data_IF_548788608755
#
_entry.id   IF_548788608755
#
_cell.length_a   1.000
_cell.length_b   1.000
_cell.length_c   1.000
_cell.angle_alpha   90.00
_cell.angle_beta   90.00
_cell.angle_gamma   90.00
#
_symmetry.space_group_name_H-M   'P 1'
#
loop_
_entity.id
_entity.type
_entity.pdbx_description
1 polymer ?
#
# COMPACT_ATOMS: atom_id res chain seq x y z
N UNK A 1 61.99 -46.53 101.57
CA UNK A 1 60.66 -45.47 102.13
C UNK A 1 61.02 -44.23 101.84
N UNK A 2 60.33 -43.79 100.97
CA UNK A 2 59.84 -42.45 100.43
C UNK A 2 58.67 -42.45 98.66
N UNK A 3 57.63 -42.99 98.96
CA UNK A 3 56.91 -42.26 97.85
C UNK A 3 55.23 -42.53 97.84
N UNK A 4 55.34 -41.10 98.04
CA UNK A 4 53.52 -40.79 98.59
C UNK A 4 53.75 -39.13 98.02
N UNK A 5 54.34 -38.19 97.80
CA UNK A 5 53.93 -36.78 97.00
C UNK A 5 53.70 -36.43 95.71
N UNK A 6 54.08 -37.42 94.96
CA UNK A 6 53.66 -37.18 93.66
C UNK A 6 52.34 -37.41 92.61
N UNK A 7 51.50 -38.10 93.74
CA UNK A 7 50.27 -38.46 92.91
C UNK A 7 48.83 -36.96 93.35
N UNK A 8 48.74 -36.60 94.44
CA UNK A 8 48.28 -35.82 94.59
C UNK A 8 48.75 -34.17 94.10
N UNK A 9 49.50 -34.17 93.16
CA UNK A 9 49.55 -33.04 91.77
C UNK A 9 49.04 -33.17 90.98
N UNK A 10 48.77 -34.21 90.73
CA UNK A 10 47.90 -34.62 89.26
C UNK A 10 46.61 -34.42 89.17
N UNK A 11 46.02 -34.90 90.37
CA UNK A 11 44.84 -35.13 90.13
C UNK A 11 44.69 -33.56 90.56
N UNK A 12 44.94 -32.77 90.63
CA UNK A 12 44.78 -31.20 90.80
C UNK A 12 45.02 -30.47 89.36
N UNK A 13 45.85 -30.98 88.86
CA UNK A 13 46.56 -30.19 87.65
C UNK A 13 45.34 -31.06 85.97
N UNK A 14 44.64 -32.09 86.16
CA UNK A 14 43.95 -32.39 85.65
C UNK A 14 42.31 -31.98 85.31
N UNK A 15 41.93 -31.08 86.19
CA UNK A 15 40.91 -29.98 86.12
C UNK A 15 41.04 -28.56 85.89
N UNK A 16 42.46 -28.53 86.01
CA UNK A 16 42.86 -26.72 85.79
C UNK A 16 42.70 -26.80 84.30
N UNK A 17 43.60 -27.77 83.51
CA UNK A 17 43.53 -27.82 82.20
C UNK A 17 42.35 -28.03 81.56
N UNK A 18 41.74 -28.93 81.64
CA UNK A 18 40.76 -28.97 81.22
C UNK A 18 39.17 -27.75 81.37
N UNK A 19 39.14 -27.01 82.23
CA UNK A 19 38.37 -25.71 82.46
C UNK A 19 39.40 -25.10 81.35
N UNK A 20 40.93 -24.81 81.55
CA UNK A 20 41.49 -23.78 80.66
C UNK A 20 41.03 -24.73 79.11
N UNK A 21 41.20 -25.61 78.65
CA UNK A 21 40.69 -25.94 77.55
C UNK A 21 39.68 -25.97 76.93
N UNK A 22 38.50 -26.12 78.15
CA UNK A 22 37.10 -25.19 78.10
C UNK A 22 37.08 -23.75 77.50
N UNK A 23 37.61 -22.78 78.64
CA UNK A 23 37.72 -21.17 78.36
C UNK A 23 38.08 -21.24 77.09
N UNK A 24 39.35 -21.49 76.28
CA UNK A 24 39.87 -21.95 75.37
C UNK A 24 39.41 -21.84 74.21
N UNK A 25 38.16 -23.11 74.32
CA UNK A 25 37.21 -23.49 73.22
C UNK A 25 36.18 -22.26 73.40
N UNK A 26 35.81 -21.85 74.20
CA UNK A 26 34.24 -21.24 74.31
C UNK A 26 35.15 -20.17 73.96
N UNK A 27 36.21 -19.20 74.04
CA UNK A 27 36.89 -17.63 73.91
C UNK A 27 36.94 -18.07 72.15
N UNK A 28 37.31 -19.22 71.06
CA UNK A 28 37.42 -19.57 70.12
C UNK A 28 36.29 -19.23 69.01
N UNK A 29 35.55 -20.19 70.10
CA UNK A 29 33.48 -20.09 69.23
C UNK A 29 33.39 -18.91 69.51
N UNK A 30 33.56 -18.11 70.39
CA UNK A 30 33.14 -16.52 70.42
C UNK A 30 33.79 -15.60 69.17
N UNK A 31 35.54 -15.70 69.00
CA UNK A 31 35.70 -15.06 68.05
C UNK A 31 35.31 -16.04 66.59
N UNK A 32 34.98 -16.99 66.57
CA UNK A 32 34.66 -17.32 65.08
C UNK A 32 33.35 -17.11 64.75
N UNK A 33 32.42 -16.51 65.82
CA UNK A 33 31.11 -16.08 65.75
C UNK A 33 31.27 -14.75 65.91
N UNK A 34 31.76 -14.22 66.63
CA UNK A 34 32.46 -12.68 66.21
C UNK A 34 32.76 -12.08 64.90
N UNK A 35 33.54 -13.01 63.90
CA UNK A 35 34.35 -12.83 63.02
C UNK A 35 33.16 -13.04 61.54
N UNK A 36 32.30 -14.01 61.75
CA UNK A 36 31.43 -14.55 61.08
C UNK A 36 30.01 -13.40 61.05
N UNK A 37 30.17 -12.93 62.34
CA UNK A 37 29.10 -11.64 62.09
C UNK A 37 28.98 -10.02 61.52
N UNK A 38 31.45 -9.90 61.77
CA UNK A 38 31.12 -9.30 60.84
C UNK A 38 31.64 -9.59 59.40
N UNK A 39 32.23 -10.60 58.46
CA UNK A 39 31.67 -10.81 57.58
C UNK A 39 30.04 -11.00 56.91
N UNK A 40 29.35 -11.53 58.05
CA UNK A 40 27.96 -11.05 57.33
C UNK A 40 27.53 -9.86 57.65
N UNK A 41 27.89 -9.01 58.13
CA UNK A 41 27.86 -7.26 57.74
C UNK A 41 28.27 -6.75 56.81
N UNK A 42 29.85 -7.20 56.57
CA UNK A 42 30.50 -6.66 55.54
C UNK A 42 29.83 -7.43 54.37
N UNK A 43 29.24 -8.60 53.99
CA UNK A 43 28.57 -8.87 52.80
C UNK A 43 26.91 -8.19 52.91
N UNK A 44 26.82 -7.87 53.74
CA UNK A 44 25.36 -7.35 53.85
C UNK A 44 25.81 -5.53 53.38
N UNK A 45 26.81 -5.21 54.22
CA UNK A 45 26.88 -3.65 53.70
C UNK A 45 27.48 -3.62 51.93
N UNK A 46 28.44 -4.84 51.55
CA UNK A 46 28.67 -5.01 50.01
C UNK A 46 27.29 -5.61 49.38
N UNK A 47 26.33 -5.91 49.77
CA UNK A 47 24.98 -5.62 49.00
C UNK A 47 24.46 -4.39 49.38
N UNK A 48 24.48 -3.73 50.44
CA UNK A 48 23.62 -2.28 50.26
C UNK A 48 24.69 -1.47 49.14
N UNK A 49 25.60 -1.64 48.84
CA UNK A 49 26.56 -0.73 47.78
C UNK A 49 26.41 -1.58 46.43
N UNK A 50 24.67 -1.11 46.05
CA UNK A 50 24.52 -1.47 45.20
C UNK A 50 25.56 -0.59 43.69
N UNK A 51 25.96 -1.72 42.77
CA UNK A 51 27.27 -1.03 42.18
C UNK A 51 26.67 0.31 41.20
N UNK A 52 26.99 1.18 41.21
CA UNK A 52 26.90 2.63 39.85
C UNK A 52 27.12 2.23 38.66
N UNK A 53 26.05 1.87 38.03
CA UNK A 53 26.48 1.72 36.65
C UNK A 53 26.50 3.06 36.41
N UNK A 54 27.84 3.32 35.49
CA UNK A 54 28.42 4.19 34.88
C UNK A 54 27.34 4.55 33.04
N UNK A 55 27.31 5.42 32.64
CA UNK A 55 25.82 5.28 31.44
C UNK A 55 26.97 6.58 30.74
N UNK A 56 27.19 6.23 29.59
CA UNK A 56 27.74 7.23 28.87
C UNK A 56 26.90 7.86 27.96
N UNK A 57 27.49 9.15 27.51
CA UNK A 57 26.30 10.33 26.84
C UNK A 57 25.62 9.53 25.48
N UNK A 58 26.40 8.84 25.16
CA UNK A 58 25.97 8.17 23.83
C UNK A 58 24.96 7.07 24.20
N UNK A 59 24.91 6.56 25.46
CA UNK A 59 24.05 5.47 26.19
C UNK A 59 22.27 5.83 26.36
N UNK A 60 22.15 7.86 26.43
CA UNK A 60 21.16 8.31 26.60
C UNK A 60 20.53 8.84 25.94
N UNK A 61 19.28 9.34 25.61
CA UNK A 61 18.06 10.28 24.64
C UNK A 61 17.60 10.58 25.79
N UNK A 62 17.45 12.03 25.27
CA UNK A 62 16.77 13.12 25.77
C UNK A 62 14.89 12.86 24.97
N UNK A 63 13.88 12.46 25.86
CA UNK A 63 12.29 12.88 25.40
C UNK A 63 12.22 14.37 24.27
N UNK A 64 12.07 14.78 23.19
CA UNK A 64 11.92 16.00 22.80
C UNK A 64 10.70 15.81 22.14
N UNK A 65 10.03 16.70 22.17
CA UNK A 65 8.45 17.20 20.85
C UNK A 65 9.12 17.06 19.30
N UNK A 66 8.98 15.51 18.28
CA UNK A 66 9.16 15.88 17.26
C UNK A 66 8.00 15.37 16.10
N UNK A 67 8.26 15.72 14.73
CA UNK A 67 7.15 15.16 14.24
C UNK A 67 7.34 14.23 14.01
N UNK A 68 6.28 13.28 14.63
CA UNK A 68 6.41 12.39 13.98
C UNK A 68 5.68 11.90 12.48
N UNK A 69 6.55 11.54 11.37
CA UNK A 69 5.84 11.22 10.12
C UNK A 69 4.96 9.59 10.38
N UNK A 70 3.56 9.07 10.44
CA UNK A 70 3.25 8.05 9.94
C UNK A 70 3.18 7.82 8.63
N UNK A 71 3.62 6.39 8.61
CA UNK A 71 3.56 5.71 7.79
C UNK A 71 3.08 4.40 7.07
N UNK A 72 2.05 4.25 6.10
CA UNK A 72 1.66 3.11 6.22
C UNK A 72 2.29 2.58 4.96
N UNK A 73 2.66 1.25 5.20
CA UNK A 73 3.94 0.27 4.06
C UNK A 73 2.43 -0.49 3.37
N UNK A 74 2.77 -0.52 1.98
CA UNK A 74 2.21 -0.68 0.37
C UNK A 74 3.11 -1.59 -0.21
N UNK A 75 2.59 -2.47 -0.93
CA UNK A 75 3.17 -3.14 -1.99
C UNK A 75 2.21 -3.98 -2.77
N UNK A 76 2.12 -3.84 -4.20
CA UNK A 76 1.27 -4.31 -4.93
C UNK A 76 2.05 -4.36 -6.33
N UNK A 77 1.29 -4.70 -7.35
CA UNK A 77 1.85 -4.81 -9.19
C UNK A 77 1.26 -3.27 -9.29
N UNK A 78 2.36 -2.96 -10.40
CA UNK A 78 2.00 -1.82 -11.15
C UNK A 78 1.03 -2.31 -12.36
N UNK A 79 -0.25 -0.95 -12.20
CA UNK A 79 -0.84 -1.16 -13.87
C UNK A 79 -0.87 -0.21 -14.84
N UNK A 80 -0.96 -0.15 -16.17
CA UNK A 80 -1.03 0.62 -17.12
C UNK A 80 -2.08 1.33 -16.68
N UNK A 81 -2.29 2.88 -17.02
CA UNK A 81 -3.58 3.61 -16.67
C UNK A 81 -4.73 3.02 -17.53
N UNK A 82 -4.68 2.54 -18.13
CA UNK A 82 -5.74 2.03 -19.09
C UNK A 82 -5.33 0.90 -20.17
N UNK A 83 -6.02 -0.08 -20.00
CA UNK A 83 -5.95 -1.28 -21.20
C UNK A 83 -7.52 -1.74 -22.05
N UNK A 84 -7.04 -1.56 -23.00
CA UNK A 84 -8.18 -1.52 -23.85
C UNK A 84 -8.10 -3.07 -24.59
N UNK A 85 -8.58 -3.80 -24.79
CA UNK A 85 -8.64 -5.08 -26.11
C UNK A 85 -9.38 -4.55 -26.84
N UNK A 86 -9.13 -4.16 -28.19
CA UNK A 86 -9.76 -4.55 -29.62
C UNK A 86 -10.29 -5.53 -30.02
N UNK A 87 -11.71 -5.89 -29.74
CA UNK A 87 -11.83 -6.30 -30.11
C UNK A 87 -12.75 -6.51 -31.92
N UNK A 88 -12.97 -7.81 -32.04
CA UNK A 88 -14.09 -7.80 -34.31
C UNK A 88 -15.70 -7.64 -33.27
N UNK A 89 -15.90 -6.51 -34.42
CA UNK A 89 -17.13 -6.53 -34.39
C UNK A 89 -18.31 -7.02 -34.98
N UNK A 90 -17.51 -7.56 -35.88
CA UNK A 90 -18.28 -8.05 -37.06
C UNK A 90 -17.61 -9.63 -37.52
N UNK A 91 -18.16 -10.71 -37.96
CA UNK A 91 -16.97 -11.78 -38.11
C UNK A 91 -16.74 -12.02 -39.62
N UNK A 92 -15.19 -12.15 -39.77
CA UNK A 92 -14.51 -11.86 -41.12
C UNK A 92 -13.21 -12.88 -40.79
N UNK A 93 -12.19 -12.83 -42.37
CA UNK A 93 -10.95 -12.59 -42.12
C UNK A 93 -10.38 -11.20 -41.59
N UNK A 94 -9.95 -11.17 -40.86
CA UNK A 94 -8.17 -10.37 -40.57
C UNK A 94 -7.46 -9.55 -41.40
N UNK A 95 -7.42 -8.67 -41.73
CA UNK A 95 -6.69 -8.50 -42.92
C UNK A 95 -5.42 -6.78 -42.64
N UNK A 96 -4.54 -6.65 -42.87
CA UNK A 96 -3.90 -5.35 -42.79
C UNK A 96 -3.50 -5.40 -41.41
N UNK A 97 -3.53 -5.75 -40.27
CA UNK A 97 -2.55 -5.78 -39.18
C UNK A 97 -0.97 -5.89 -39.42
N UNK A 98 -0.66 -4.64 -39.58
CA UNK A 98 0.72 -4.35 -39.62
C UNK A 98 1.67 -3.97 -38.58
N UNK A 99 0.95 -4.01 -37.29
CA UNK A 99 1.26 -3.59 -36.21
C UNK A 99 2.17 -4.59 -35.59
N UNK A 100 3.10 -4.77 -34.21
CA UNK A 100 3.75 -5.86 -33.84
C UNK A 100 3.77 -4.94 -32.23
N UNK A 101 4.13 -6.11 -31.29
CA UNK A 101 4.14 -5.75 -29.80
C UNK A 101 4.97 -4.69 -29.48
N UNK A 102 4.86 -3.81 -28.87
CA UNK A 102 5.90 -2.56 -28.48
C UNK A 102 5.68 -1.46 -30.08
N UNK A 103 4.78 -1.56 -30.67
CA UNK A 103 4.32 -0.14 -31.76
C UNK A 103 3.53 0.36 -31.15
N UNK A 104 4.18 1.29 -30.85
CA UNK A 104 2.80 2.72 -30.74
C UNK A 104 1.66 2.91 -31.88
N UNK A 105 0.40 3.08 -31.27
CA UNK A 105 -0.52 3.81 -31.64
C UNK A 105 -1.35 4.89 -31.51
N UNK A 106 -2.03 5.58 -32.57
CA UNK A 106 -2.67 6.53 -31.85
C UNK A 106 -4.42 6.21 -31.52
N UNK A 107 -5.16 7.05 -30.82
CA UNK A 107 -6.42 7.52 -30.73
C UNK A 107 -6.85 7.56 -31.88
N UNK A 108 -8.08 6.66 -32.29
CA UNK A 108 -8.42 6.82 -33.65
C UNK A 108 -8.00 5.95 -34.91
N UNK A 109 -6.66 5.49 -34.40
CA UNK A 109 -6.05 4.65 -35.60
C UNK A 109 -6.39 3.78 -35.93
N UNK A 110 -6.38 3.31 -37.81
CA UNK A 110 -6.47 1.84 -37.92
C UNK A 110 -5.54 1.08 -37.30
N UNK A 111 -6.22 0.01 -36.89
CA UNK A 111 -5.08 -1.06 -36.48
C UNK A 111 -4.77 -2.60 -37.08
N UNK A 112 -6.39 -3.22 -37.51
CA UNK A 112 -6.30 -3.46 -38.86
C UNK A 112 -7.85 -3.33 -39.12
N UNK A 113 -8.36 -4.38 -40.10
CA UNK A 113 -9.39 -4.28 -40.79
C UNK A 113 -10.35 -6.02 -40.94
N UNK A 114 -11.33 -5.74 -41.09
CA UNK A 114 -12.59 -7.38 -41.22
C UNK A 114 -12.57 -7.30 -43.02
N UNK A 115 -12.28 -8.12 -43.77
CA UNK A 115 -12.88 -8.26 -45.01
C UNK A 115 -14.09 -7.53 -45.29
N UNK A 116 -13.87 -6.59 -46.08
CA UNK A 116 -15.14 -5.67 -46.30
C UNK A 116 -16.14 -6.04 -47.22
N UNK A 117 -15.23 -7.11 -48.29
CA UNK A 117 -16.57 -7.62 -49.51
C UNK A 117 -17.83 -7.67 -48.82
N UNK A 118 -17.98 -8.56 -48.36
CA UNK A 118 -19.90 -8.54 -47.92
C UNK A 118 -20.62 -7.68 -47.19
N UNK A 119 -20.13 -6.99 -45.93
CA UNK A 119 -20.63 -5.66 -45.84
C UNK A 119 -20.22 -4.36 -46.87
N UNK A 120 -19.77 -4.59 -47.45
CA UNK A 120 -20.19 -3.28 -48.92
C UNK A 120 -21.17 -3.71 -49.78
N UNK A 121 -21.22 -5.35 -50.03
CA UNK A 121 -22.41 -5.34 -50.96
C UNK A 121 -23.92 -5.10 -50.34
N UNK A 122 -23.75 -5.86 -48.72
CA UNK A 122 -25.26 -5.22 -48.10
C UNK A 122 -25.31 -3.91 -48.37
N UNK A 123 -24.12 -2.82 -48.13
CA UNK A 123 -24.52 -1.49 -48.13
C UNK A 123 -25.04 -1.24 -49.75
N UNK A 124 -24.42 -1.56 -50.95
CA UNK A 124 -24.72 -1.28 -52.30
C UNK A 124 -26.48 -2.09 -52.50
N UNK A 125 -26.71 -2.92 -51.88
CA UNK A 125 -28.02 -3.59 -51.61
C UNK A 125 -29.10 -2.79 -51.09
N UNK A 126 -28.87 -1.94 -49.62
CA UNK A 126 -29.86 -1.20 -49.06
C UNK A 126 -29.39 -0.07 -49.69
N UNK A 127 -28.50 0.57 -50.76
CA UNK A 127 -28.90 2.08 -51.92
C UNK A 127 -29.30 1.85 -52.53
N UNK A 128 -29.71 0.67 -52.91
CA UNK A 128 -30.59 0.21 -54.23
C UNK A 128 -32.15 0.21 -53.67
N UNK A 129 -32.57 -0.77 -52.36
CA UNK A 129 -33.73 -0.51 -52.27
C UNK A 129 -34.12 0.57 -51.17
N UNK A 130 -33.42 1.44 -50.95
CA UNK A 130 -33.18 3.03 -50.67
C UNK A 130 -33.72 4.24 -52.24
N UNK A 131 -33.21 3.90 -53.47
CA UNK A 131 -33.04 4.60 -54.40
C UNK A 131 -34.74 4.62 -54.75
N UNK A 132 -34.60 3.54 -54.88
CA UNK A 132 -36.62 2.45 -55.41
C UNK A 132 -37.40 3.17 -54.22
N UNK A 133 -37.22 3.41 -53.19
CA UNK A 133 -38.25 3.46 -52.61
C UNK A 133 -38.70 4.89 -52.28
N UNK A 134 -37.54 5.70 -53.12
CA UNK A 134 -37.34 7.10 -53.06
C UNK A 134 -37.85 7.52 -54.21
N UNK A 135 -37.94 6.78 -55.65
CA UNK A 135 -38.91 6.85 -56.80
C UNK A 135 -40.15 6.35 -56.33
N UNK A 136 -40.26 5.70 -56.06
CA UNK A 136 -42.03 5.28 -55.52
C UNK A 136 -42.55 6.61 -54.72
N UNK A 137 -42.07 7.77 -53.98
CA UNK A 137 -42.61 8.77 -53.07
C UNK A 137 -42.80 9.98 -54.07
N UNK A 138 -41.57 10.19 -55.32
CA UNK A 138 -41.68 10.72 -56.54
C UNK A 138 -42.86 10.65 -56.96
N UNK A 139 -43.27 9.04 -57.16
CA UNK A 139 -44.79 8.72 -58.33
C UNK A 139 -45.68 9.29 -57.36
N UNK A 140 -45.53 9.01 -55.98
CA UNK A 140 -47.01 9.34 -55.67
C UNK A 140 -47.35 10.76 -55.06
N UNK A 141 -46.06 11.49 -54.89
CA UNK A 141 -46.17 13.10 -54.82
C UNK A 141 -46.67 13.80 -56.18
N UNK A 142 -46.55 13.21 -57.11
CA UNK A 142 -46.70 13.48 -58.28
C UNK A 142 -48.47 13.44 -58.54
N UNK A 143 -49.19 11.95 -58.16
CA UNK A 143 -49.89 11.46 -58.05
C UNK A 143 -51.04 12.26 -57.57
N UNK A 144 -50.33 12.72 -56.49
CA UNK A 144 -51.35 13.62 -55.00
C UNK A 144 -51.53 15.34 -55.65
N UNK A 145 -50.48 15.75 -56.07
CA UNK A 145 -50.48 16.79 -56.90
C UNK A 145 -50.99 17.24 -58.07
N UNK A 146 -51.56 15.91 -58.60
CA UNK A 146 -52.03 16.11 -60.01
C UNK A 146 -53.77 15.86 -59.58
N UNK A 147 -53.84 15.28 -58.60
CA UNK A 147 -55.47 15.27 -57.88
C UNK A 147 -55.52 15.99 -57.05
N UNK A 148 -55.09 16.84 -56.44
CA UNK A 148 -55.22 18.36 -55.38
C UNK A 148 -55.40 19.19 -57.13
N UNK A 149 -55.24 19.30 -58.05
CA UNK A 149 -55.34 20.36 -58.50
C UNK A 149 -56.72 20.19 -59.79
N UNK A 150 -57.29 18.61 -59.56
CA UNK A 150 -58.17 17.85 -60.38
C UNK A 150 -59.23 18.72 -59.35
N UNK A 151 -59.03 17.75 -58.19
CA UNK A 151 -60.11 18.16 -56.98
C UNK A 151 -60.87 19.49 -56.92
N UNK A 152 -59.89 20.59 -57.06
CA UNK A 152 -60.01 21.98 -57.05
C UNK A 152 -60.54 22.54 -58.50
N UNK A 153 -60.54 21.46 -59.21
CA UNK A 153 -61.26 22.34 -60.23
C UNK A 153 -62.69 21.25 -60.97
N UNK A 154 -63.10 20.95 -59.48
CA UNK A 154 -64.08 19.58 -59.43
C UNK A 154 -64.48 18.47 -60.30
N UNK A 155 -63.54 18.19 -61.28
CA UNK A 155 -62.91 16.71 -61.60
C UNK A 155 -62.86 15.47 -60.85
N UNK A 156 -62.62 15.48 -59.88
CA UNK A 156 -62.36 14.49 -58.94
C UNK A 156 -63.31 14.63 -57.66
N UNK A 157 -63.75 13.57 -56.65
CA UNK A 157 -64.07 13.63 -55.17
C UNK A 157 -62.94 14.11 -54.29
N UNK A 158 -63.33 14.23 -53.59
CA UNK A 158 -62.68 14.36 -52.16
C UNK A 158 -61.44 13.39 -51.26
N UNK A 159 -62.51 12.17 -51.75
CA UNK A 159 -61.76 10.79 -51.40
C UNK A 159 -60.97 10.33 -52.32
N UNK A 160 -60.87 10.82 -53.73
CA UNK A 160 -59.71 10.51 -54.67
C UNK A 160 -58.67 11.24 -53.82
N UNK A 161 -58.56 12.54 -53.66
CA UNK A 161 -57.37 13.26 -53.25
C UNK A 161 -56.73 12.67 -51.91
N UNK A 162 -58.20 11.95 -50.85
CA UNK A 162 -57.25 11.55 -49.48
C UNK A 162 -56.69 10.24 -49.98
N UNK A 163 -57.19 9.25 -50.38
CA UNK A 163 -56.53 8.18 -51.37
C UNK A 163 -55.15 8.92 -51.76
N UNK A 164 -54.65 9.54 -52.26
CA UNK A 164 -53.49 9.98 -52.89
C UNK A 164 -52.73 10.18 -51.95
N UNK A 165 -53.24 11.13 -50.22
CA UNK A 165 -52.37 11.68 -49.66
C UNK A 165 -51.63 10.32 -48.56
N UNK A 166 -52.70 9.16 -48.46
CA UNK A 166 -52.45 8.50 -47.40
C UNK A 166 -51.46 7.26 -48.56
N UNK A 167 -51.38 7.55 -49.91
CA UNK A 167 -50.76 6.20 -50.76
C UNK A 167 -49.29 7.04 -50.46
N UNK A 168 -49.10 8.30 -50.63
CA UNK A 168 -47.76 9.71 -50.28
C UNK A 168 -47.28 8.68 -49.36
N UNK A 169 -48.29 9.02 -48.19
CA UNK A 169 -47.63 8.97 -46.35
C UNK A 169 -47.58 7.15 -46.50
N UNK A 170 -47.86 6.75 -46.67
CA UNK A 170 -47.13 5.05 -47.12
C UNK A 170 -45.78 4.78 -47.88
N UNK A 171 -45.78 5.50 -49.04
CA UNK A 171 -44.79 5.84 -49.84
C UNK A 171 -43.42 6.09 -49.14
N UNK A 172 -43.85 7.49 -48.55
CA UNK A 172 -42.66 7.77 -47.14
C UNK A 172 -42.20 6.94 -46.44
N UNK A 173 -42.95 6.46 -45.77
CA UNK A 173 -42.83 5.55 -44.55
C UNK A 173 -41.66 4.62 -45.34
N UNK A 174 -42.10 3.82 -46.33
CA UNK A 174 -41.68 3.01 -46.78
C UNK A 174 -40.16 3.27 -47.13
N UNK A 175 -39.84 4.67 -47.80
CA UNK A 175 -38.37 5.48 -47.91
C UNK A 175 -38.14 5.46 -46.45
N UNK A 176 -38.19 6.42 -45.29
CA UNK A 176 -37.68 6.28 -44.38
C UNK A 176 -37.03 4.84 -44.06
N UNK A 177 -38.13 3.67 -44.00
CA UNK A 177 -37.66 2.50 -43.22
C UNK A 177 -36.14 1.88 -44.10
N UNK A 178 -36.39 2.43 -45.64
CA UNK A 178 -35.35 1.74 -46.10
C UNK A 178 -34.16 2.68 -45.86
N UNK A 179 -33.75 3.70 -45.69
CA UNK A 179 -32.76 4.45 -45.28
C UNK A 179 -32.02 4.38 -44.26
N UNK A 180 -33.47 4.04 -43.05
CA UNK A 180 -32.71 3.23 -41.60
C UNK A 180 -32.27 1.75 -41.89
N UNK A 181 -32.90 0.82 -42.92
CA UNK A 181 -32.13 -0.18 -43.23
C UNK A 181 -30.76 0.00 -43.51
N UNK A 182 -30.41 1.11 -44.49
CA UNK A 182 -28.95 1.70 -45.34
C UNK A 182 -28.32 2.05 -44.02
N UNK A 183 -28.35 2.81 -43.26
CA UNK A 183 -27.69 3.37 -42.42
C UNK A 183 -27.48 2.15 -40.94
N UNK A 184 -27.89 0.61 -41.42
CA UNK A 184 -27.70 -0.70 -40.41
C UNK A 184 -26.66 -1.18 -40.95
N UNK A 185 -26.87 -1.14 -42.27
CA UNK A 185 -25.84 -1.55 -43.70
C UNK A 185 -24.46 -0.85 -43.77
N UNK A 186 -24.47 0.70 -43.11
CA UNK A 186 -22.93 1.35 -43.44
C UNK A 186 -22.40 0.97 -42.08
N UNK A 187 -23.39 1.13 -40.75
CA UNK A 187 -22.41 0.91 -39.86
C UNK A 187 -22.16 -0.63 -39.63
N UNK A 188 -22.42 -1.31 -39.93
CA UNK A 188 -21.63 -2.87 -40.06
C UNK A 188 -20.96 -2.56 -41.07
N UNK A 189 -20.70 -2.12 -42.24
CA UNK A 189 -19.25 -1.93 -43.18
C UNK A 189 -18.48 -0.89 -42.15
N UNK A 190 -18.92 0.16 -41.13
CA UNK A 190 -17.75 0.99 -40.17
C UNK A 190 -17.10 -0.11 -39.17
N UNK A 191 -17.90 -0.93 -39.04
CA UNK A 191 -17.61 -2.22 -37.98
C UNK A 191 -16.63 -2.86 -38.97
N UNK A 192 -16.23 -3.18 -39.65
CA UNK A 192 -15.24 -3.85 -40.38
C UNK A 192 -13.63 -3.46 -39.86
N UNK A 193 -13.91 -1.93 -39.57
CA UNK A 193 -12.39 -1.14 -39.48
C UNK A 193 -12.20 -1.10 -38.16
N UNK A 194 -10.81 -2.03 -37.36
CA UNK A 194 -10.58 -1.89 -36.25
C UNK A 194 -9.62 -0.81 -35.86
N UNK A 195 -10.27 0.38 -34.69
CA UNK A 195 -9.49 1.31 -34.69
C UNK A 195 -8.96 1.83 -32.83
N UNK A 196 -7.86 1.63 -32.41
CA UNK A 196 -7.74 2.10 -31.30
C UNK A 196 -8.43 2.78 -31.02
N UNK A 197 -8.92 2.79 -29.62
CA UNK A 197 -9.96 3.74 -28.53
C UNK A 197 -9.31 4.93 -28.14
N UNK A 198 -7.72 4.40 -27.74
CA UNK A 198 -6.64 5.22 -27.15
C UNK A 198 -5.74 5.43 -27.62
N UNK A 199 -4.33 6.13 -27.41
CA UNK A 199 -3.71 6.15 -28.07
C UNK A 199 -2.52 5.30 -26.64
N UNK A 200 -1.09 4.98 -27.00
CA UNK A 200 -0.72 3.82 -26.22
C UNK A 200 0.27 2.88 -27.14
N UNK A 201 0.44 1.96 -26.59
CA UNK A 201 1.84 0.78 -27.01
C UNK A 201 0.93 -0.63 -27.21
N UNK A 202 0.82 -1.54 -27.99
CA UNK A 202 0.02 -2.87 -28.58
C UNK A 202 0.90 -3.65 -27.71
N UNK A 203 0.04 -4.27 -26.62
CA UNK A 203 1.02 -5.05 -25.26
C UNK A 203 0.57 -6.63 -26.46
N UNK A 204 -0.29 -7.32 -26.72
CA UNK A 204 -0.46 -8.02 -27.62
C UNK A 204 -0.99 -8.37 -28.46
N UNK A 205 -0.99 -9.13 -29.54
CA UNK A 205 -1.57 -9.30 -30.68
C UNK A 205 -1.99 -11.05 -30.72
N UNK A 206 -3.15 -10.89 -30.51
CA UNK A 206 -4.30 -12.41 -30.35
C UNK A 206 -4.59 -13.31 -31.33
N UNK A 207 -4.29 -12.18 -32.56
CA UNK A 207 -4.94 -12.73 -34.04
C UNK A 207 -3.68 -12.73 -35.01
N UNK A 208 -3.50 -13.20 -36.07
CA UNK A 208 -2.96 -13.28 -37.46
C UNK A 208 -3.86 -12.53 -38.45
N UNK A 209 -2.76 -11.72 -39.39
CA UNK A 209 -3.34 -11.45 -40.85
C UNK A 209 -3.51 -12.81 -41.69
N UNK A 210 -5.08 -12.85 -41.67
CA UNK A 210 -5.63 -14.31 -42.62
C UNK A 210 -6.54 -14.82 -41.76
N UNK A 211 -6.35 -14.97 -40.47
CA UNK A 211 -6.62 -15.40 -39.59
C UNK A 211 -8.42 -15.07 -39.40
N UNK A 212 -9.63 -16.14 -39.32
CA UNK A 212 -10.83 -15.67 -39.41
C UNK A 212 -11.86 -15.56 -37.71
N UNK A 213 -11.79 -14.25 -37.77
CA UNK A 213 -12.53 -13.71 -36.18
C UNK A 213 -13.63 -13.84 -36.33
N UNK A 214 -14.62 -14.34 -35.02
CA UNK A 214 -15.83 -14.48 -34.97
C UNK A 214 -16.51 -12.61 -34.48
N UNK A 215 -17.53 -12.70 -33.71
CA UNK A 215 -17.91 -11.45 -33.18
C UNK A 215 -17.30 -11.52 -31.64
N UNK A 216 -17.12 -10.08 -31.54
CA UNK A 216 -16.50 -9.58 -29.68
C UNK A 216 -14.95 -10.75 -29.71
N UNK A 217 -13.93 -11.39 -30.87
CA UNK A 217 -12.76 -12.20 -30.74
C UNK A 217 -11.82 -10.97 -30.92
N UNK A 218 -11.23 -10.84 -29.17
CA UNK A 218 -9.96 -10.06 -28.92
C UNK A 218 -9.12 -10.02 -30.01
N UNK A 219 -8.51 -9.30 -30.87
CA UNK A 219 -7.37 -8.80 -31.80
C UNK A 219 -6.44 -8.44 -31.57
N UNK A 220 -6.39 -7.37 -30.59
CA UNK A 220 -5.26 -7.01 -29.88
C UNK A 220 -6.03 -5.86 -28.52
N UNK A 221 -4.51 -6.02 -27.71
CA UNK A 221 -4.72 -5.54 -26.69
C UNK A 221 -3.98 -4.30 -26.59
N UNK A 222 -4.34 -3.10 -26.43
CA UNK A 222 -3.72 -1.65 -26.17
C UNK A 222 -3.45 -1.36 -24.55
N UNK A 223 -2.12 -0.74 -24.34
CA UNK A 223 -1.87 0.02 -22.88
C UNK A 223 -1.47 1.35 -23.01
N UNK A 224 -2.06 2.03 -22.26
CA UNK A 224 -1.61 3.16 -22.03
C UNK A 224 -0.38 3.45 -21.20
N UNK A 225 0.43 3.69 -21.74
CA UNK A 225 2.01 3.93 -20.66
C UNK A 225 2.10 4.81 -20.42
N UNK A 226 1.46 6.59 -20.69
CA UNK A 226 1.65 7.71 -20.29
C UNK A 226 1.48 7.74 -18.45
N UNK A 227 1.13 7.33 -17.78
CA UNK A 227 1.29 6.99 -16.55
C UNK A 227 1.11 5.83 -15.94
N UNK A 228 1.19 5.18 -14.52
CA UNK A 228 0.87 3.49 -14.21
C UNK A 228 -0.06 4.11 -12.52
N UNK A 229 -1.19 3.08 -12.81
CA UNK A 229 -1.46 2.91 -11.36
C UNK A 229 -0.78 1.43 -10.76
N UNK A 230 -0.55 1.70 -9.03
CA UNK A 230 -0.21 0.38 -8.37
C UNK A 230 -1.66 0.35 -8.10
N UNK A 231 -2.21 -0.89 -7.41
CA UNK A 231 -3.06 -1.49 -6.79
C UNK A 231 -2.26 -1.94 -5.43
N UNK A 232 -2.35 -1.27 -4.33
CA UNK A 232 -1.62 -1.57 -3.03
C UNK A 232 -3.02 -2.01 -1.94
N UNK A 233 -2.85 -3.29 -1.30
CA UNK A 233 -3.65 -4.25 -0.62
C UNK A 233 -3.18 -3.25 1.41
N UNK A 234 -4.11 -2.66 1.61
CA UNK A 234 -3.57 -2.25 3.21
C UNK A 234 -4.14 -2.97 4.36
N UNK A 235 -4.27 -3.21 5.81
CA UNK A 235 -5.32 -3.47 6.52
C UNK A 235 -6.00 -2.70 6.43
N UNK A 236 -7.17 -2.41 7.11
CA UNK A 236 -7.93 -1.36 7.49
C UNK A 236 -7.40 -0.72 8.54
N UNK A 237 -7.26 -1.59 9.31
CA UNK A 237 -5.85 0.08 10.34
C UNK A 237 -5.29 1.05 9.67
N UNK A 238 -4.67 0.35 8.96
CA UNK A 238 -3.66 1.19 7.75
C UNK A 238 -4.25 2.17 6.77
N UNK A 239 -5.46 2.00 6.48
CA UNK A 239 -6.20 2.10 5.37
C UNK A 239 -6.87 3.55 6.30
N UNK A 240 -7.32 3.31 7.31
CA UNK A 240 -8.16 4.95 7.83
C UNK A 240 -7.24 5.93 8.47
N UNK A 241 -6.09 5.48 8.46
CA UNK A 241 -5.03 6.53 8.53
C UNK A 241 -4.88 7.11 6.89
N UNK A 242 -4.96 6.25 5.95
CA UNK A 242 -4.55 6.85 4.59
C UNK A 242 -5.62 8.13 3.98
N UNK A 243 -5.87 8.98 2.77
CA UNK A 243 -6.20 9.85 2.55
C UNK A 243 -5.57 9.87 1.23
N UNK A 244 -6.90 10.85 -0.02
CA UNK A 244 -6.84 10.99 -0.85
C UNK A 244 -5.90 11.99 -1.38
N UNK A 245 -4.77 11.99 -2.31
CA UNK A 245 -3.55 13.67 -2.14
C UNK A 245 -2.43 12.53 -1.59
N UNK A 246 -2.26 12.28 -0.48
CA UNK A 246 -0.93 11.64 0.07
C UNK A 246 -0.02 11.10 -0.78
N UNK A 247 1.13 11.72 -1.03
CA UNK A 247 2.48 11.24 -1.14
C UNK A 247 3.11 9.76 -0.79
N UNK A 248 3.37 8.70 -1.36
CA UNK A 248 4.06 7.87 -1.32
C UNK A 248 5.21 7.67 -1.71
N UNK A 249 6.82 6.99 -1.45
CA UNK A 249 7.62 6.55 -2.02
C UNK A 249 7.91 5.09 -2.41
N UNK A 250 8.09 4.98 -3.51
CA UNK A 250 7.52 3.26 -4.15
C UNK A 250 9.31 2.96 -4.32
N UNK A 251 9.66 2.07 -4.61
CA UNK A 251 10.76 1.39 -4.75
C UNK A 251 10.21 0.27 -5.77
N UNK A 252 10.51 0.28 -7.03
CA UNK A 252 9.92 -0.38 -8.36
C UNK A 252 10.89 -1.17 -8.75
N UNK A 253 10.49 -2.46 -9.19
CA UNK A 253 11.58 -3.58 -9.30
C UNK A 253 12.07 -3.02 -10.97
N UNK A 254 13.30 -2.87 -10.78
CA UNK A 254 14.43 -2.89 -12.38
C UNK A 254 14.57 -1.19 -12.10
N UNK A 255 14.06 -0.48 -11.45
CA UNK A 255 14.45 1.12 -10.80
C UNK A 255 15.50 1.23 -10.13
N UNK A 256 16.53 2.21 -10.15
CA UNK A 256 17.74 2.52 -9.36
C UNK A 256 17.08 3.51 -8.36
N UNK A 257 16.52 4.27 -8.50
CA UNK A 257 15.80 5.28 -7.47
C UNK A 257 14.15 4.92 -7.11
N UNK A 258 13.96 5.22 -6.26
CA UNK A 258 12.39 5.24 -5.36
C UNK A 258 11.79 6.58 -6.39
N UNK A 259 10.67 6.09 -6.72
CA UNK A 259 9.54 6.56 -7.76
C UNK A 259 8.56 7.17 -6.97
N UNK A 260 8.44 8.46 -6.55
CA UNK A 260 7.30 9.36 -5.97
C UNK A 260 5.78 9.10 -6.61
N UNK A 261 4.89 8.67 -5.64
CA UNK A 261 3.42 8.39 -6.38
C UNK A 261 2.64 9.27 -5.42
N UNK A 262 1.35 9.02 -5.67
CA UNK A 262 0.62 9.96 -5.37
C UNK A 262 -0.94 8.78 -5.09
N UNK A 263 -1.38 8.48 -4.07
CA UNK A 263 -2.99 8.14 -3.75
C UNK A 263 -4.18 8.93 -4.75
N UNK A 264 -4.45 8.02 -5.38
CA UNK A 264 -5.60 8.84 -6.60
C UNK A 264 -6.89 8.31 -6.11
N UNK A 265 -6.97 7.08 -5.14
CA UNK A 265 -8.27 6.34 -4.52
C UNK A 265 -8.32 5.41 -3.35
N UNK A 266 -9.19 5.33 -2.87
CA UNK A 266 -9.17 4.59 -1.98
C UNK A 266 -10.52 3.68 -2.23
N UNK A 267 -10.59 2.31 -2.33
CA UNK A 267 -11.55 1.28 -2.24
C UNK A 267 -12.77 1.51 -1.29
N UNK A 268 -13.84 1.69 -1.33
CA UNK A 268 -14.45 1.70 -0.04
C UNK A 268 -15.43 0.76 0.80
N UNK A 269 -14.86 -1.05 0.05
CA UNK A 269 -15.10 -1.87 0.30
C UNK A 269 -13.94 -2.35 0.45
N UNK A 270 -14.12 -3.22 1.89
CA UNK A 270 -13.13 -4.31 2.09
C UNK A 270 -13.22 -5.42 1.13
N UNK A 271 -12.10 -5.84 0.91
CA UNK A 271 -11.96 -7.43 0.26
C UNK A 271 -12.19 -8.55 0.47
N UNK A 272 -13.24 -9.03 0.21
CA UNK A 272 -13.47 -10.38 1.00
C UNK A 272 -13.05 -11.96 0.98
N UNK A 273 -12.08 -12.24 1.48
CA UNK A 273 -10.90 -13.43 1.93
C UNK A 273 -10.17 -12.88 2.56
N UNK A 274 -9.20 -11.30 2.09
CA UNK A 274 -7.48 -11.21 2.46
C UNK A 274 -8.45 -10.03 3.44
N UNK A 275 -9.49 -9.14 3.56
CA UNK A 275 -9.89 -8.14 4.56
C UNK A 275 -9.07 -6.93 4.41
N UNK A 276 -8.49 -6.53 2.95
CA UNK A 276 -7.89 -5.60 2.89
C UNK A 276 -8.66 -4.81 2.27
N UNK A 277 -8.37 -3.45 2.05
CA UNK A 277 -8.22 -2.25 1.14
C UNK A 277 -8.06 -2.18 0.26
N UNK A 278 -8.08 -1.83 -0.99
CA UNK A 278 -7.44 -1.65 -2.14
C UNK A 278 -7.29 0.07 -1.91
N UNK A 279 -5.94 0.44 -2.37
CA UNK A 279 -5.47 2.08 -2.20
C UNK A 279 -4.63 1.99 -3.73
N UNK A 280 -5.45 3.08 -4.74
CA UNK A 280 -4.63 3.20 -5.75
C UNK A 280 -3.97 4.35 -5.88
N UNK A 281 -2.72 3.81 -5.98
CA UNK A 281 -1.43 4.54 -6.32
C UNK A 281 -0.94 5.22 -8.07
N UNK A 282 -0.82 6.96 -8.25
CA UNK A 282 -0.48 6.96 -9.31
C UNK A 282 0.94 7.28 -9.42
N UNK A 283 1.52 6.83 -10.33
CA UNK A 283 2.69 6.92 -10.89
C UNK A 283 3.61 7.24 -12.00
N UNK A 284 4.00 8.54 -11.78
CA UNK A 284 4.69 9.07 -13.49
C UNK A 284 5.40 8.03 -14.33
N UNK A 285 4.88 8.17 -15.35
CA UNK A 285 5.80 7.16 -16.79
C UNK A 285 7.18 7.23 -16.40
N UNK A 286 7.84 6.59 -15.93
CA UNK A 286 9.23 6.64 -16.15
C UNK A 286 10.19 5.88 -16.89
N UNK A 287 11.26 5.98 -17.43
CA UNK A 287 12.41 5.18 -18.30
C UNK A 287 12.48 3.55 -17.93
N UNK A 288 11.45 2.80 -18.84
CA UNK A 288 12.12 1.18 -18.43
C UNK A 288 10.99 0.50 -17.75
N UNK A 289 10.02 1.70 -16.96
CA UNK A 289 8.59 0.71 -16.07
C UNK A 289 7.84 0.17 -17.42
N UNK A 290 7.10 -0.74 -17.05
CA UNK A 290 6.51 -1.68 -17.84
C UNK A 290 5.18 -2.21 -16.86
N UNK A 291 4.22 -2.26 -17.24
CA UNK A 291 3.08 -3.14 -16.31
C UNK A 291 3.46 -4.14 -15.99
N UNK A 292 2.56 -5.03 -14.78
CA UNK A 292 3.33 -6.01 -14.20
C UNK A 292 4.30 -6.01 -13.25
N UNK A 293 5.07 -5.44 -13.50
CA UNK A 293 6.24 -4.78 -12.36
C UNK A 293 6.00 -4.78 -10.81
N UNK A 294 6.69 -5.09 -9.76
CA UNK A 294 6.21 -5.14 -8.66
C UNK A 294 6.93 -4.14 -7.91
N UNK A 295 6.10 -3.42 -6.99
CA UNK A 295 6.49 -2.06 -6.32
C UNK A 295 6.37 -2.45 -4.96
N UNK A 296 6.73 -1.62 -3.80
CA UNK A 296 7.06 -1.60 -2.47
C UNK A 296 7.16 -0.39 -1.71
N UNK A 297 6.72 0.02 -1.07
CA UNK A 297 6.86 1.28 -0.47
C UNK A 297 6.30 1.98 0.81
N UNK A 298 6.00 3.04 1.25
CA UNK A 298 5.26 4.26 2.05
C UNK A 298 4.36 4.64 1.41
N UNK A 299 3.08 5.62 1.82
CA UNK A 299 2.68 6.03 1.60
C UNK A 299 3.06 6.89 3.10
N UNK A 300 2.87 8.48 2.61
CA UNK A 300 2.89 9.50 4.22
C UNK A 300 1.48 9.64 4.25
N UNK A 301 1.32 9.21 5.63
CA UNK A 301 0.19 8.88 6.05
C UNK A 301 -0.30 10.11 7.12
N UNK A 302 0.43 10.97 7.33
CA UNK A 302 0.09 12.03 7.88
C UNK A 302 1.77 12.47 8.95
N UNK A 303 1.62 13.73 9.92
CA UNK A 303 2.78 13.75 10.69
C UNK A 303 1.53 14.51 11.95
N UNK A 304 2.27 13.89 12.62
CA UNK A 304 2.09 14.29 14.57
C UNK A 304 3.01 14.45 15.75
N UNK A 305 3.17 15.83 16.05
CA UNK A 305 4.02 16.51 17.34
C UNK A 305 3.65 15.43 18.38
N UNK A 306 4.58 14.92 18.99
CA UNK A 306 4.49 13.91 20.16
C UNK A 306 5.92 14.23 20.33
N UNK A 307 5.80 13.63 22.21
CA UNK A 307 7.07 13.37 22.87
C UNK A 307 7.47 12.26 22.49
N UNK A 308 8.75 12.09 21.73
CA UNK A 308 8.92 10.66 20.99
C UNK A 308 10.96 10.71 21.26
N UNK A 309 10.61 9.16 21.32
CA UNK A 309 12.34 8.61 21.79
C UNK A 309 12.32 7.88 20.60
N UNK A 310 13.55 7.33 19.95
CA UNK A 310 14.04 6.49 18.79
C UNK A 310 13.45 4.90 19.37
N UNK A 311 12.95 4.12 18.55
CA UNK A 311 11.78 3.06 18.66
C UNK A 311 13.05 1.83 18.83
N UNK A 312 14.41 1.83 19.41
CA UNK A 312 15.37 1.01 20.01
C UNK A 312 15.75 1.22 21.08
N UNK A 313 15.06 2.76 22.05
CA UNK A 313 14.81 2.89 23.32
C UNK A 313 14.26 2.23 23.94
N UNK A 314 13.07 1.27 23.22
CA UNK A 314 12.15 0.83 24.03
C UNK A 314 11.99 -0.74 24.11
N UNK A 315 11.94 -1.13 25.27
CA UNK A 315 12.36 -2.65 25.46
C UNK A 315 11.23 -3.45 25.33
N UNK A 316 11.11 -4.69 24.85
CA UNK A 316 10.25 -5.46 24.37
C UNK A 316 10.44 -7.17 25.14
N UNK A 317 11.29 -7.09 26.10
CA UNK A 317 11.69 -8.63 26.96
C UNK A 317 10.98 -8.68 28.11
N UNK A 318 9.81 -7.76 28.35
CA UNK A 318 8.84 -8.40 28.98
C UNK A 318 7.04 -8.19 28.58
N UNK A 319 6.04 -8.80 29.15
CA UNK A 319 4.93 -8.86 28.50
C UNK A 319 4.52 -7.42 28.04
N UNK A 320 4.65 -5.92 28.84
CA UNK A 320 4.10 -4.83 28.43
C UNK A 320 5.51 -4.35 28.04
N UNK A 321 5.71 -3.52 26.81
CA UNK A 321 6.51 -2.66 26.23
C UNK A 321 7.08 -1.66 27.22
N UNK A 322 8.28 -1.31 27.42
CA UNK A 322 8.55 -0.19 28.83
C UNK A 322 9.81 0.11 27.99
N UNK A 323 10.06 2.04 28.57
CA UNK A 323 11.48 2.42 28.75
C UNK A 323 12.04 2.75 29.93
N UNK A 324 13.15 2.86 29.93
CA UNK A 324 14.15 2.87 31.12
C UNK A 324 14.41 4.71 31.58
N UNK A 325 14.17 4.94 32.10
CA UNK A 325 14.49 6.55 32.14
C UNK A 325 15.02 6.66 33.62
N UNK A 326 16.16 7.35 33.31
CA UNK A 326 16.73 7.93 34.54
C UNK A 326 16.05 9.15 35.52
N UNK A 327 15.98 9.03 36.52
CA UNK A 327 15.09 9.90 37.33
C UNK A 327 16.02 9.83 38.66
N UNK A 328 16.55 11.46 39.04
CA UNK A 328 17.32 11.16 40.34
C UNK A 328 18.47 10.35 40.49
N UNK A 329 18.97 9.95 39.43
CA UNK A 329 20.42 8.87 39.15
C UNK A 329 19.79 7.63 39.53
N UNK A 330 18.44 7.51 39.31
CA UNK A 330 18.21 6.17 39.30
C UNK A 330 17.16 5.25 37.97
N UNK A 331 17.30 4.32 37.30
CA UNK A 331 16.51 4.05 36.49
C UNK A 331 15.19 3.40 37.04
N UNK A 332 14.40 3.99 36.17
CA UNK A 332 12.87 3.70 36.37
C UNK A 332 12.35 2.89 35.25
N UNK A 333 11.60 2.04 35.20
CA UNK A 333 10.82 1.62 34.36
C UNK A 333 9.93 2.08 34.01
N UNK A 334 9.22 2.53 32.92
CA UNK A 334 7.82 3.02 32.50
C UNK A 334 7.46 2.51 31.37
N UNK A 335 5.85 1.69 31.76
CA UNK A 335 5.71 0.73 30.71
C UNK A 335 5.21 1.93 29.39
N UNK A 336 4.86 1.29 28.43
CA UNK A 336 4.42 2.18 27.57
C UNK A 336 2.45 1.67 27.52
N UNK A 337 1.49 2.69 27.67
CA UNK A 337 0.04 2.22 27.86
C UNK A 337 -0.53 1.52 26.43
N UNK A 338 -1.45 0.65 26.60
CA UNK A 338 -2.22 0.15 25.77
C UNK A 338 -3.44 0.62 25.33
N UNK A 339 -4.01 0.96 24.41
CA UNK A 339 -3.35 0.62 23.00
C UNK A 339 -1.84 1.29 22.88
N UNK A 340 -0.35 0.65 22.00
CA UNK A 340 0.32 1.31 22.04
C UNK A 340 0.20 2.86 21.12
N UNK A 341 0.91 4.03 21.65
CA UNK A 341 1.75 4.98 21.50
C UNK A 341 1.75 4.77 19.66
N UNK A 342 1.35 5.82 18.85
CA UNK A 342 1.63 5.86 17.99
C UNK A 342 3.25 5.81 17.31
N UNK A 343 3.84 5.31 16.64
CA UNK A 343 4.91 5.16 16.00
C UNK A 343 4.99 5.90 14.87
N UNK A 344 6.40 6.34 14.02
CA UNK A 344 6.75 7.35 13.13
C UNK A 344 8.50 7.18 12.73
N UNK A 345 8.39 8.02 11.79
CA UNK A 345 9.59 8.42 11.52
C UNK A 345 9.77 10.04 11.95
N UNK A 346 10.92 10.41 12.09
CA UNK A 346 11.67 11.70 12.82
C UNK A 346 13.17 11.54 12.23
N UNK A 347 13.31 12.39 11.28
CA UNK A 347 14.51 12.55 10.40
C UNK A 347 15.04 11.42 9.85
N UNK A 348 14.21 10.36 9.35
CA UNK A 348 14.48 9.17 8.81
C UNK A 348 14.69 8.09 9.92
N UNK A 349 14.47 8.75 11.12
CA UNK A 349 14.68 7.24 12.60
C UNK A 349 13.34 6.89 13.20
N UNK A 350 13.28 5.16 13.17
CA UNK A 350 11.73 4.97 13.34
C UNK A 350 12.13 5.58 15.20
N UNK A 351 10.74 6.59 15.47
CA UNK A 351 10.48 7.04 17.03
C UNK A 351 9.40 6.35 17.31
N UNK A 352 9.21 6.10 18.68
CA UNK A 352 8.02 5.44 19.22
C UNK A 352 7.72 6.72 20.42
N UNK A 353 6.01 7.29 20.11
CA UNK A 353 5.92 8.03 20.84
C UNK A 353 5.90 8.20 22.76
N UNK A 354 5.79 8.90 23.22
CA UNK A 354 5.71 8.53 25.02
C UNK A 354 5.07 9.21 25.54
N UNK A 355 3.65 9.56 25.54
CA UNK A 355 3.22 10.42 26.13
C UNK A 355 3.46 10.53 27.51
N UNK A 356 3.90 9.80 28.61
CA UNK A 356 4.04 9.47 29.71
C UNK A 356 5.08 10.51 29.94
N UNK A 357 5.88 10.48 29.22
CA UNK A 357 6.81 11.19 30.09
C UNK A 357 7.22 12.63 29.64
N UNK A 358 7.71 13.18 30.21
CA UNK A 358 8.04 14.81 29.97
C UNK A 358 8.95 15.33 29.24
N UNK A 359 8.74 16.61 28.06
CA UNK A 359 9.94 17.14 27.35
C UNK A 359 11.41 17.22 28.15
N UNK A 360 12.37 16.84 27.70
CA UNK A 360 14.07 16.58 28.62
C UNK A 360 13.54 15.34 29.09
N UNK A 361 12.89 14.65 29.77
CA UNK A 361 13.07 13.49 30.69
C UNK A 361 14.41 12.39 29.80
N UNK A 362 15.29 11.88 30.80
CA UNK A 362 16.60 11.38 30.24
C UNK A 362 15.88 9.43 30.23
N UNK A 363 16.28 9.17 29.08
CA UNK A 363 15.83 7.51 28.54
C UNK A 363 17.23 6.98 28.20
N UNK A 364 17.25 5.93 28.86
CA UNK A 364 18.43 4.80 28.37
C UNK A 364 18.38 4.21 26.90
N UNK A 365 19.57 4.63 25.96
CA UNK A 365 19.09 4.01 24.50
C UNK A 365 19.57 2.75 24.88
N UNK A 366 19.35 1.92 23.55
CA UNK A 366 19.65 0.53 23.08
C UNK A 366 21.24 -0.01 23.84
N UNK A 367 21.71 0.66 23.50
CA UNK A 367 23.23 0.43 23.89
C UNK A 367 23.70 0.21 25.29
N UNK A 368 22.76 0.96 26.39
CA UNK A 368 23.03 1.07 27.64
C UNK A 368 22.60 -0.34 27.96
N UNK A 369 21.99 -1.64 27.41
CA UNK A 369 21.64 -2.78 27.91
C UNK A 369 20.00 -2.37 28.63
N UNK A 370 20.10 -3.27 28.75
CA UNK A 370 18.85 -3.97 29.73
C UNK A 370 19.35 -3.78 31.41
N UNK A 371 19.23 -2.46 31.90
CA UNK A 371 19.68 -2.28 33.68
C UNK A 371 17.99 -2.27 34.40
N UNK A 372 18.51 -2.64 35.19
CA UNK A 372 17.52 -3.42 36.39
C UNK A 372 16.60 -1.61 36.99
N UNK A 373 15.57 -1.97 37.21
CA UNK A 373 14.50 -0.82 37.57
C UNK A 373 15.45 -0.82 39.40
N UNK A 374 14.94 0.30 39.83
CA UNK A 374 15.90 0.33 41.11
C UNK A 374 17.49 0.79 41.06
N UNK A 375 18.49 0.51 40.08
CA UNK A 375 19.47 0.68 40.07
C UNK A 375 20.26 2.43 39.55
N UNK A 376 21.26 2.46 40.85
CA UNK A 376 21.99 3.60 40.30
C UNK A 376 22.78 3.89 40.01
N UNK A 377 22.68 5.16 38.65
CA UNK A 377 23.48 5.43 37.27
C UNK A 377 23.92 6.74 37.77
N UNK A 378 25.02 6.75 37.11
CA UNK A 378 26.01 7.93 37.31
C UNK A 378 26.52 8.80 35.50
N UNK A 379 25.36 9.59 35.42
CA UNK A 379 25.79 9.89 33.87
C UNK A 379 26.85 10.56 33.63
N UNK A 380 28.55 9.74 32.86
CA UNK A 380 29.18 10.16 32.71
C UNK A 380 29.58 11.95 32.23
N UNK A 381 30.09 12.61 32.40
CA UNK A 381 30.11 13.83 31.74
C UNK A 381 31.16 13.61 30.74
N UNK A 382 30.85 14.08 29.46
CA UNK A 382 31.61 14.57 28.49
C UNK A 382 33.10 14.95 28.57
N UNK A 383 34.03 14.22 28.28
CA UNK A 383 35.17 15.32 28.80
C UNK A 383 35.25 16.04 27.42
N UNK A 384 35.12 17.25 28.32
CA UNK A 384 35.84 18.33 27.58
C UNK A 384 37.27 18.28 26.85
N UNK A 385 37.07 18.15 25.37
CA UNK A 385 38.04 17.87 25.02
C UNK A 385 38.63 19.86 24.22
N UNK A 386 39.28 20.02 25.48
CA UNK A 386 40.20 21.29 24.53
C UNK A 386 41.07 20.90 23.58
N UNK A 387 40.92 21.66 22.43
CA UNK A 387 41.84 21.77 21.20
C UNK A 387 43.26 22.42 22.02
N UNK A 388 44.43 21.86 21.87
CA UNK A 388 45.39 22.02 21.87
C UNK A 388 46.19 22.39 20.11
#
# INVERSE_FOLDING_TARGET
MTTSRTRKIVYWLLPLLLVAGLAWGVVRALDKRATKAQEAQAAAQALQSAPVYEVNERDVVRVRSVALLQTASVSGSIEALQTVAIKARVAGELQGLTKREGDSVAAGEVVARIDPTEAQARVRQAEQQAESALAQVRIAQRSQANNQALVQQGFISATALENSQANLAAAEATHRAAVAALDIARKGLGDTVLRSPIAGQIAARLVQNGERVGLDARVVDVVDLSAFEMEAALSPSDAASVQVGQKARLQVEGQAAPVDATVVRINPSVQPGSRSVLVYLRLPATSGMRQGLFARGEILAGSTAALAVPASAVRNDRPAPYVQVVRENTVRHVNLPEPLPPRGLANGVPHQAVPMLADGDVVLAATAGAIRDGTRVKLAATPTNSPN
#
